data_IF_901079192466
#
_entry.id   IF_901079192466
#
_cell.length_a   1.000
_cell.length_b   1.000
_cell.length_c   1.000
_cell.angle_alpha   90.00
_cell.angle_beta   90.00
_cell.angle_gamma   90.00
#
_symmetry.space_group_name_H-M   'P 1'
#
loop_
_entity.id
_entity.type
_entity.pdbx_description
1 polymer ?
#
# COMPACT_ATOMS: atom_id res chain seq x y z
N UNK A 1 73.20 -2.57 -9.40
CA UNK A 1 71.56 -2.18 -10.02
C UNK A 1 71.02 -2.54 -8.72
N UNK A 2 70.28 -1.55 -8.27
CA UNK A 2 69.34 -1.23 -6.83
C UNK A 2 68.21 -1.16 -7.37
N UNK A 3 67.44 -2.40 -6.76
CA UNK A 3 65.65 -2.31 -7.20
C UNK A 3 65.43 -1.21 -6.38
N UNK A 4 64.21 -0.10 -6.38
CA UNK A 4 63.48 0.87 -5.93
C UNK A 4 62.55 0.44 -4.66
N UNK A 5 62.54 1.18 -3.60
CA UNK A 5 61.69 1.18 -2.68
C UNK A 5 60.48 1.67 -3.06
N UNK A 6 59.60 0.58 -2.75
CA UNK A 6 57.72 1.12 -2.45
C UNK A 6 57.92 2.07 -1.69
N UNK A 7 57.25 3.53 -2.51
CA UNK A 7 56.59 4.53 -1.67
C UNK A 7 55.21 3.91 -0.69
N UNK A 8 54.98 4.68 0.28
CA UNK A 8 54.01 3.79 1.22
C UNK A 8 53.29 5.01 0.76
N UNK A 9 51.67 4.42 1.01
CA UNK A 9 50.58 5.31 0.27
C UNK A 9 50.16 6.62 1.26
N UNK A 10 50.10 7.46 0.44
CA UNK A 10 49.42 8.54 1.73
C UNK A 10 47.86 8.05 1.89
N UNK A 11 47.41 8.83 3.41
CA UNK A 11 46.05 8.38 3.75
C UNK A 11 45.44 9.53 3.01
N UNK A 12 44.23 9.12 2.17
CA UNK A 12 43.64 9.74 1.37
C UNK A 12 42.61 10.56 2.34
N UNK A 13 42.47 12.09 1.77
CA UNK A 13 41.79 12.95 2.62
C UNK A 13 39.90 12.36 2.64
N UNK A 14 39.95 11.59 4.16
CA UNK A 14 38.04 11.53 3.65
C UNK A 14 37.11 12.95 3.49
N UNK A 15 36.57 12.98 2.48
CA UNK A 15 35.78 13.85 2.30
C UNK A 15 34.50 13.57 2.66
N UNK A 16 33.24 13.88 3.48
CA UNK A 16 32.77 14.10 4.44
C UNK A 16 31.28 13.44 3.38
N UNK A 17 30.83 12.89 3.54
CA UNK A 17 29.67 12.66 2.73
C UNK A 17 28.52 13.60 3.56
N UNK A 18 27.45 14.21 2.75
CA UNK A 18 26.91 15.06 2.89
C UNK A 18 25.32 14.12 3.73
N UNK A 19 25.14 14.53 4.96
CA UNK A 19 24.20 14.01 5.44
C UNK A 19 22.79 14.04 4.78
N UNK A 20 21.86 13.19 5.23
CA UNK A 20 20.66 12.66 4.22
C UNK A 20 19.69 13.85 4.95
N UNK A 21 18.99 14.16 4.58
CA UNK A 21 18.12 15.02 4.18
C UNK A 21 17.37 14.85 5.37
N UNK A 22 16.75 13.40 6.13
CA UNK A 22 16.11 12.96 7.43
C UNK A 22 16.99 13.19 8.48
N UNK A 23 17.87 14.39 9.30
CA UNK A 23 18.62 13.99 10.31
C UNK A 23 17.34 14.99 11.14
N UNK A 24 16.96 14.67 12.05
CA UNK A 24 16.48 15.30 13.17
C UNK A 24 17.42 15.98 13.97
N UNK A 25 16.91 17.46 13.85
CA UNK A 25 18.06 18.37 14.55
C UNK A 25 17.86 18.15 16.00
N UNK A 26 18.83 17.69 17.03
CA UNK A 26 18.86 17.85 18.25
C UNK A 26 19.27 18.90 19.12
N UNK A 27 17.96 19.74 19.69
CA UNK A 27 18.17 20.87 20.33
C UNK A 27 16.94 21.25 20.49
N UNK A 28 16.33 20.35 21.78
CA UNK A 28 15.36 21.15 22.82
C UNK A 28 15.89 21.00 24.13
N UNK A 29 15.43 22.51 24.41
CA UNK A 29 15.63 22.23 25.99
C UNK A 29 15.12 21.59 27.38
N UNK A 30 15.77 20.58 27.94
CA UNK A 30 14.72 20.02 28.98
C UNK A 30 13.80 21.21 30.13
N UNK A 31 12.19 21.14 29.89
CA UNK A 31 11.94 22.15 31.19
C UNK A 31 10.61 21.15 31.42
N UNK A 32 11.25 20.26 32.52
CA UNK A 32 9.95 19.87 33.53
C UNK A 32 9.60 20.52 33.74
N UNK A 33 7.78 20.71 33.42
CA UNK A 33 6.87 21.11 34.06
C UNK A 33 5.50 21.07 33.74
N UNK A 34 4.71 20.27 35.15
CA UNK A 34 2.88 19.84 34.39
C UNK A 34 2.50 17.92 34.36
N UNK A 35 2.78 17.39 34.92
CA UNK A 35 1.62 16.03 34.86
C UNK A 35 0.53 16.58 34.78
N UNK A 36 -0.17 17.64 33.83
CA UNK A 36 -1.33 17.70 32.88
C UNK A 36 -1.21 16.99 32.41
N UNK A 37 -2.69 15.93 32.26
CA UNK A 37 -2.67 14.60 31.47
C UNK A 37 -3.49 16.20 30.14
N UNK A 38 -3.41 16.25 29.19
CA UNK A 38 -3.98 17.01 28.55
C UNK A 38 -4.92 16.43 27.67
N UNK A 39 -5.94 17.13 27.85
CA UNK A 39 -7.47 16.12 27.44
C UNK A 39 -7.33 16.07 26.09
N UNK A 40 -7.15 14.88 25.32
CA UNK A 40 -7.64 14.77 24.08
C UNK A 40 -8.58 15.43 23.44
N UNK A 41 -7.98 16.98 22.66
CA UNK A 41 -9.14 17.57 22.13
C UNK A 41 -8.71 18.70 21.38
N UNK A 42 -7.73 19.09 21.43
CA UNK A 42 -7.26 20.49 20.75
C UNK A 42 -6.13 20.74 19.47
N UNK A 43 -5.19 19.12 19.19
CA UNK A 43 -4.49 19.41 18.29
C UNK A 43 -5.23 18.60 16.80
N UNK A 44 -5.45 19.67 15.65
CA UNK A 44 -5.68 19.04 14.34
C UNK A 44 -5.11 17.99 14.07
N UNK A 45 -5.19 16.55 13.91
CA UNK A 45 -4.18 15.53 13.24
C UNK A 45 -4.73 15.51 12.00
N UNK A 46 -3.36 15.93 11.10
CA UNK A 46 -2.88 15.98 9.41
C UNK A 46 -1.87 15.05 9.04
N UNK A 47 -2.13 13.63 9.95
CA UNK A 47 -1.12 12.27 9.78
C UNK A 47 -1.72 11.46 9.09
N UNK A 48 -2.60 10.90 9.06
CA UNK A 48 -3.58 10.55 8.44
C UNK A 48 -4.89 10.47 9.12
N UNK A 49 -5.91 9.55 7.79
CA UNK A 49 -7.48 9.42 8.07
C UNK A 49 -7.66 8.01 8.74
N UNK A 50 -6.17 7.32 9.22
CA UNK A 50 -6.46 5.53 9.66
C UNK A 50 -6.13 6.33 11.24
N UNK A 51 -5.82 7.46 11.65
CA UNK A 51 -5.52 7.71 12.85
C UNK A 51 -6.86 7.99 13.64
N UNK A 52 -8.05 8.27 13.03
CA UNK A 52 -9.09 8.59 13.74
C UNK A 52 -10.15 7.14 13.96
N UNK A 53 -10.95 7.31 15.26
CA UNK A 53 -11.88 6.21 14.98
C UNK A 53 -12.83 6.33 14.49
N UNK A 54 -13.79 4.91 14.71
CA UNK A 54 -15.27 4.80 14.02
C UNK A 54 -16.13 5.80 13.71
N UNK A 55 -16.29 6.17 13.00
CA UNK A 55 -18.25 7.07 13.02
C UNK A 55 -18.90 6.24 13.59
N UNK A 56 -19.33 7.31 14.85
CA UNK A 56 -20.82 6.74 15.82
C UNK A 56 -21.67 5.46 15.31
N UNK A 57 -22.78 5.50 14.26
CA UNK A 57 -23.31 5.07 13.70
C UNK A 57 -22.70 3.55 13.34
N UNK A 58 -21.69 3.40 13.08
CA UNK A 58 -20.28 2.00 12.84
C UNK A 58 -20.58 1.36 14.23
N UNK A 59 -20.26 2.12 15.22
CA UNK A 59 -20.39 1.68 16.86
C UNK A 59 -21.78 1.12 17.22
N UNK A 60 -22.75 1.71 17.05
CA UNK A 60 -24.09 1.75 17.52
C UNK A 60 -24.80 0.42 16.60
N UNK A 61 -24.23 0.11 14.85
CA UNK A 61 -24.16 -1.00 14.32
C UNK A 61 -23.89 -1.88 15.11
N UNK A 62 -22.50 -2.42 15.49
CA UNK A 62 -21.87 -3.17 16.11
C UNK A 62 -22.66 -3.41 17.27
N UNK A 63 -22.79 -2.56 18.19
CA UNK A 63 -23.95 -2.78 19.57
C UNK A 63 -24.98 -3.83 19.28
N UNK A 64 -25.62 -3.47 17.76
CA UNK A 64 -26.91 -3.76 17.44
C UNK A 64 -26.53 -5.17 17.49
N UNK A 65 -25.87 -5.40 16.15
CA UNK A 65 -25.06 -6.93 15.59
C UNK A 65 -24.91 -7.73 17.17
N UNK A 66 -24.45 -6.86 18.28
CA UNK A 66 -23.80 -7.76 19.61
C UNK A 66 -24.82 -8.47 20.41
N UNK A 67 -26.03 -7.72 20.34
CA UNK A 67 -27.23 -7.70 21.26
C UNK A 67 -28.31 -8.74 20.61
N UNK A 68 -28.29 -8.80 19.31
CA UNK A 68 -28.71 -9.48 18.25
C UNK A 68 -29.35 -11.25 18.54
N UNK A 69 -28.56 -11.70 19.34
CA UNK A 69 -27.82 -12.74 19.55
C UNK A 69 -27.27 -13.56 18.87
N UNK A 70 -27.40 -14.78 18.37
CA UNK A 70 -26.42 -15.68 17.23
C UNK A 70 -26.39 -15.38 16.03
N UNK A 71 -25.63 -15.85 15.32
CA UNK A 71 -25.54 -15.35 14.03
C UNK A 71 -25.16 -16.56 13.49
N UNK A 72 -25.15 -16.60 11.97
CA UNK A 72 -24.42 -18.26 11.04
C UNK A 72 -23.33 -17.18 10.61
N UNK A 73 -22.24 -18.37 11.13
CA UNK A 73 -20.92 -17.94 10.72
C UNK A 73 -20.45 -18.03 8.93
N UNK A 74 -19.06 -17.34 9.07
CA UNK A 74 -18.38 -17.37 7.32
C UNK A 74 -19.22 -16.65 6.23
N UNK A 75 -20.12 -16.01 6.40
CA UNK A 75 -20.86 -14.86 5.67
C UNK A 75 -22.14 -15.20 5.48
N UNK A 76 -22.35 -16.45 6.06
CA UNK A 76 -24.05 -16.63 6.15
C UNK A 76 -24.91 -15.80 7.00
N UNK A 77 -24.82 -14.86 7.74
CA UNK A 77 -25.50 -14.10 8.19
C UNK A 77 -26.22 -12.92 7.84
N UNK A 78 -27.37 -12.52 8.36
CA UNK A 78 -28.13 -11.52 7.57
C UNK A 78 -27.53 -9.79 7.27
N UNK A 79 -25.99 -9.40 7.72
CA UNK A 79 -25.39 -8.31 8.03
C UNK A 79 -24.44 -8.54 6.75
N UNK A 80 -24.19 -9.66 6.53
CA UNK A 80 -23.43 -10.04 5.44
C UNK A 80 -23.83 -9.95 4.34
N UNK A 81 -25.41 -10.52 3.97
CA UNK A 81 -26.32 -10.58 2.75
C UNK A 81 -26.88 -9.11 2.23
N UNK A 82 -26.95 -7.84 3.81
CA UNK A 82 -27.06 -6.64 3.59
C UNK A 82 -26.19 -5.99 3.21
N UNK A 83 -24.96 -5.81 3.67
CA UNK A 83 -23.45 -5.12 2.53
C UNK A 83 -23.67 -5.84 1.43
N UNK A 84 -23.94 -6.67 0.94
CA UNK A 84 -24.14 -7.42 -0.64
C UNK A 84 -24.62 -6.87 -1.41
N UNK A 85 -26.28 -7.10 -1.00
CA UNK A 85 -27.60 -6.32 -1.22
C UNK A 85 -27.17 -4.39 -1.85
N UNK A 86 -26.45 -3.99 -0.67
CA UNK A 86 -26.26 -2.05 -0.60
C UNK A 86 -25.57 -2.24 -2.04
N UNK A 87 -24.60 -2.67 -1.67
CA UNK A 87 -23.34 -2.77 -2.64
C UNK A 87 -23.98 -3.55 -3.94
N UNK A 88 -24.80 -4.18 -4.40
CA UNK A 88 -25.48 -4.41 -5.68
C UNK A 88 -26.09 -3.32 -5.97
N UNK A 89 -27.06 -2.53 -5.17
CA UNK A 89 -27.71 -1.46 -5.28
C UNK A 89 -26.61 0.00 -6.20
N UNK A 90 -25.66 0.26 -4.70
CA UNK A 90 -24.87 1.65 -5.01
C UNK A 90 -24.12 1.40 -6.63
N UNK A 91 -23.37 -0.03 -7.15
CA UNK A 91 -23.06 -0.16 -8.23
C UNK A 91 -23.89 -0.38 -9.33
N UNK A 92 -24.83 -0.73 -9.41
CA UNK A 92 -26.06 -1.43 -9.89
C UNK A 92 -25.94 -2.21 -10.81
N UNK A 93 -25.17 -2.97 -10.04
CA UNK A 93 -24.69 -4.56 -10.80
C UNK A 93 -25.17 -5.60 -9.63
N UNK A 94 -26.64 -6.47 -10.25
CA UNK A 94 -27.28 -7.56 -9.86
C UNK A 94 -26.48 -8.64 -8.89
N UNK A 95 -25.10 -8.67 -9.69
CA UNK A 95 -24.35 -10.25 -10.04
C UNK A 95 -23.03 -9.85 -9.62
N UNK A 96 -23.11 -8.64 -8.45
CA UNK A 96 -22.31 -8.29 -7.87
C UNK A 96 -22.13 -9.76 -6.59
N UNK A 97 -20.61 -9.99 -5.89
CA UNK A 97 -20.55 -10.41 -4.88
C UNK A 97 -19.54 -10.09 -3.79
N UNK A 98 -19.70 -10.14 -2.78
CA UNK A 98 -18.83 -9.26 -1.90
C UNK A 98 -17.52 -10.06 -0.62
N UNK A 99 -17.28 -9.77 -0.94
CA UNK A 99 -16.33 -10.33 0.37
C UNK A 99 -14.81 -9.68 1.21
N UNK A 100 -15.91 -9.13 2.44
CA UNK A 100 -15.51 -8.56 3.07
C UNK A 100 -13.96 -9.31 3.59
N UNK A 101 -13.22 -8.25 3.74
CA UNK A 101 -11.83 -8.74 4.56
C UNK A 101 -10.92 -7.53 5.58
N UNK A 102 -10.19 -7.78 6.46
CA UNK A 102 -9.82 -7.31 7.94
C UNK A 102 -9.10 -5.83 7.09
N UNK A 103 -8.03 -5.90 5.82
CA UNK A 103 -7.44 -4.70 6.16
C UNK A 103 -7.34 -4.82 4.24
N UNK A 104 -6.76 -3.47 4.36
CA UNK A 104 -6.49 -3.12 1.90
C UNK A 104 -5.30 -3.61 1.78
N UNK A 105 -4.41 -4.18 2.66
CA UNK A 105 -3.42 -4.91 2.17
C UNK A 105 -3.48 -6.19 1.56
N UNK A 106 -4.57 -6.78 2.16
CA UNK A 106 -5.07 -8.49 2.05
C UNK A 106 -6.49 -7.88 1.17
N UNK A 107 -7.45 -6.85 0.97
CA UNK A 107 -8.16 -6.95 -0.17
C UNK A 107 -7.44 -6.94 -1.50
N UNK A 108 -6.22 -5.58 -1.58
CA UNK A 108 -5.36 -5.72 -3.06
C UNK A 108 -5.13 -7.02 -3.14
N UNK A 109 -3.97 -7.58 -2.17
CA UNK A 109 -3.53 -8.93 -2.42
C UNK A 109 -3.99 -9.91 -2.77
N UNK A 110 -5.60 -10.45 -2.30
CA UNK A 110 -6.20 -11.45 -3.24
C UNK A 110 -6.89 -11.15 -3.96
N UNK A 111 -7.36 -9.50 -4.60
CA UNK A 111 -7.97 -9.42 -5.75
C UNK A 111 -6.70 -9.44 -6.86
N UNK A 112 -5.62 -9.30 -6.49
CA UNK A 112 -4.81 -9.60 -7.46
C UNK A 112 -3.97 -11.15 -8.11
N UNK A 113 -4.03 -11.41 -6.87
CA UNK A 113 -4.07 -13.04 -7.02
C UNK A 113 -4.86 -13.86 -7.77
N UNK A 114 -5.97 -13.11 -7.79
CA UNK A 114 -7.28 -14.08 -8.30
C UNK A 114 -6.67 -13.55 -10.10
N UNK A 115 -6.55 -12.47 -10.09
CA UNK A 115 -6.08 -11.58 -11.51
C UNK A 115 -4.67 -12.39 -12.08
N UNK A 116 -3.72 -12.31 -11.33
CA UNK A 116 -2.72 -12.85 -11.76
C UNK A 116 -2.12 -14.13 -11.63
N UNK A 117 -1.38 -14.72 -12.29
CA UNK A 117 -0.86 -16.21 -12.59
C UNK A 117 1.02 -15.70 -11.73
N UNK A 118 1.28 -16.80 -11.01
CA UNK A 118 2.40 -16.08 -10.58
C UNK A 118 3.84 -15.88 -11.55
N UNK A 119 3.59 -16.37 -12.61
CA UNK A 119 4.29 -15.53 -13.48
C UNK A 119 3.84 -14.30 -14.12
N UNK A 120 2.90 -13.72 -13.98
CA UNK A 120 2.38 -12.37 -14.56
C UNK A 120 3.18 -11.47 -14.18
N UNK A 121 2.80 -10.48 -14.99
CA UNK A 121 3.24 -9.24 -14.52
C UNK A 121 2.16 -7.96 -14.61
N UNK A 122 1.99 -7.22 -13.05
CA UNK A 122 1.34 -6.44 -12.56
C UNK A 122 1.20 -5.07 -12.85
N UNK A 123 0.83 -4.33 -13.41
CA UNK A 123 1.27 -2.71 -13.86
C UNK A 123 0.87 -2.07 -12.96
N UNK A 124 1.48 -0.94 -12.29
CA UNK A 124 1.12 -0.06 -10.83
C UNK A 124 1.73 1.22 -11.19
N UNK A 125 1.79 2.38 -10.56
CA UNK A 125 2.56 3.39 -10.02
C UNK A 125 3.76 2.95 -9.09
N UNK A 126 4.81 4.01 -9.22
CA UNK A 126 5.81 3.45 -8.55
C UNK A 126 5.20 4.14 -6.66
N UNK A 127 4.56 4.99 -6.68
CA UNK A 127 3.78 5.03 -5.34
C UNK A 127 2.54 4.42 -5.49
N UNK A 128 2.06 3.61 -5.83
CA UNK A 128 0.65 2.85 -5.30
C UNK A 128 0.81 2.33 -3.98
N UNK A 129 -0.03 1.77 -3.20
CA UNK A 129 0.13 1.49 -2.12
C UNK A 129 0.40 -0.39 -2.16
N UNK A 130 0.01 -0.93 -3.29
CA UNK A 130 0.63 -2.26 -3.49
C UNK A 130 2.52 -2.06 -3.28
N UNK A 131 2.46 -1.21 -4.42
CA UNK A 131 4.19 -1.21 -4.40
C UNK A 131 5.34 -0.57 -3.27
N UNK A 132 4.86 0.17 -2.48
CA UNK A 132 5.52 1.00 -1.88
C UNK A 132 4.99 0.73 -0.07
N UNK A 133 3.90 0.14 -0.19
CA UNK A 133 3.21 0.28 1.38
C UNK A 133 2.93 -0.91 2.21
N UNK A 134 2.96 -2.08 1.12
CA UNK A 134 2.61 -3.77 1.40
C UNK A 134 3.58 -4.77 1.98
N UNK A 135 5.16 -4.00 1.44
CA UNK A 135 5.96 -4.94 2.14
C UNK A 135 5.85 -6.22 1.26
N UNK A 136 5.42 -6.43 0.27
CA UNK A 136 5.61 -7.35 -0.82
C UNK A 136 5.01 -7.99 -0.67
N UNK A 137 3.25 -7.88 0.35
CA UNK A 137 2.02 -9.00 -0.19
C UNK A 137 1.52 -9.13 -1.11
N UNK A 138 1.37 -8.28 -2.05
CA UNK A 138 1.03 -8.83 -3.35
C UNK A 138 1.77 -10.25 -4.46
N UNK A 139 2.78 -9.61 -4.19
CA UNK A 139 3.90 -11.10 -4.70
C UNK A 139 4.09 -12.41 -3.79
N UNK A 140 3.83 -11.80 -2.39
CA UNK A 140 3.02 -13.52 -1.51
C UNK A 140 2.13 -14.27 -2.11
N UNK A 141 1.07 -13.20 -1.98
CA UNK A 141 0.01 -14.38 -1.92
C UNK A 141 -0.59 -14.40 -3.65
N UNK A 142 0.08 -13.83 -4.87
CA UNK A 142 0.60 -13.88 -6.07
C UNK A 142 1.77 -15.06 -6.14
N UNK A 143 1.85 -15.85 -5.25
CA UNK A 143 3.09 -16.73 -5.52
C UNK A 143 3.69 -16.32 -6.18
N UNK A 144 4.42 -14.90 -6.46
CA UNK A 144 5.26 -14.79 -7.08
C UNK A 144 5.47 -13.56 -8.42
N UNK A 145 4.05 -13.13 -8.72
CA UNK A 145 3.64 -12.02 -9.81
C UNK A 145 4.70 -11.07 -9.67
N UNK A 146 5.30 -10.60 -10.76
CA UNK A 146 6.20 -9.41 -10.67
C UNK A 146 5.10 -8.07 -10.76
N UNK A 147 5.36 -6.94 -9.61
CA UNK A 147 5.41 -5.67 -10.15
C UNK A 147 6.11 -5.03 -11.01
N UNK A 148 5.14 -4.47 -11.97
CA UNK A 148 5.91 -3.69 -13.04
C UNK A 148 5.86 -2.42 -12.83
N UNK A 149 6.24 -0.89 -12.27
CA UNK A 149 6.21 0.00 -11.71
C UNK A 149 5.89 0.99 -13.22
N UNK A 150 4.93 1.70 -13.71
CA UNK A 150 4.80 2.45 -14.75
C UNK A 150 4.56 3.97 -14.22
N UNK A 151 5.65 5.17 -14.01
CA UNK A 151 5.27 6.43 -13.55
C UNK A 151 4.62 7.25 -14.22
N UNK A 152 3.56 8.05 -13.93
CA UNK A 152 3.23 9.43 -14.29
C UNK A 152 2.88 10.42 -12.73
N UNK A 153 2.61 11.34 -13.81
CA UNK A 153 2.12 13.04 -12.82
C UNK A 153 0.85 12.23 -11.63
N UNK A 154 1.02 13.24 -10.45
CA UNK A 154 -0.13 13.04 -9.38
C UNK A 154 0.21 11.86 -8.91
N UNK A 155 0.56 10.71 -9.20
CA UNK A 155 0.56 9.35 -8.34
C UNK A 155 -0.49 8.50 -9.57
N UNK A 156 -0.64 8.74 -10.64
CA UNK A 156 -1.37 8.26 -11.91
C UNK A 156 -0.22 8.02 -12.80
N UNK A 157 -1.22 6.33 -13.27
CA UNK A 157 -0.30 5.73 -14.60
C UNK A 157 -0.26 6.67 -15.75
N UNK A 158 1.24 6.93 -16.48
CA UNK A 158 1.02 7.25 -17.53
C UNK A 158 0.54 6.57 -18.58
N UNK A 159 -0.67 6.84 -19.10
CA UNK A 159 -1.24 5.73 -20.24
C UNK A 159 -0.28 5.46 -21.30
N UNK A 160 0.38 6.36 -21.84
CA UNK A 160 1.69 6.30 -23.36
C UNK A 160 2.46 5.47 -22.71
N UNK A 161 2.77 5.79 -21.74
CA UNK A 161 4.03 4.35 -21.06
C UNK A 161 3.65 3.53 -20.60
N UNK A 162 2.46 3.18 -20.47
CA UNK A 162 1.45 1.93 -20.44
C UNK A 162 1.52 1.13 -21.67
N UNK A 163 0.88 1.91 -22.73
CA UNK A 163 0.64 1.21 -23.75
C UNK A 163 1.81 1.00 -24.79
N UNK A 164 3.14 1.38 -24.68
CA UNK A 164 4.61 1.22 -24.91
C UNK A 164 5.14 0.22 -23.89
N UNK A 165 4.97 0.13 -22.80
CA UNK A 165 5.07 -1.31 -22.16
C UNK A 165 4.52 -2.64 -22.49
N UNK A 166 3.27 -2.83 -22.57
CA UNK A 166 2.07 -3.03 -22.91
C UNK A 166 2.55 -3.89 -24.69
N UNK A 167 3.01 -3.00 -25.69
CA UNK A 167 3.07 -3.05 -26.92
C UNK A 167 4.92 -4.14 -26.87
N UNK A 168 5.66 -4.21 -25.79
CA UNK A 168 6.94 -4.78 -25.81
C UNK A 168 6.78 -6.28 -26.45
N UNK A 169 7.55 -6.81 -27.35
CA UNK A 169 7.32 -8.11 -27.89
C UNK A 169 7.46 -9.47 -26.82
N UNK A 170 6.81 -9.15 -25.70
CA UNK A 170 7.16 -9.86 -24.24
C UNK A 170 6.19 -11.25 -24.44
N UNK A 171 5.27 -10.85 -25.01
CA UNK A 171 4.14 -11.84 -24.82
C UNK A 171 4.19 -12.95 -25.03
N UNK A 172 3.97 -14.12 -24.74
CA UNK A 172 3.95 -15.79 -25.23
C UNK A 172 6.21 -16.09 -25.23
N UNK A 173 6.60 -15.14 -24.68
CA UNK A 173 8.27 -15.05 -24.45
C UNK A 173 8.43 -15.97 -23.05
N UNK A 174 8.98 -17.28 -23.06
CA UNK A 174 8.99 -18.09 -21.47
C UNK A 174 9.56 -17.18 -20.70
N UNK A 175 11.07 -16.67 -21.07
CA UNK A 175 12.14 -16.21 -19.91
C UNK A 175 11.02 -14.53 -19.85
N UNK A 176 10.28 -14.10 -19.88
CA UNK A 176 9.74 -12.68 -19.49
C UNK A 176 8.12 -13.28 -18.96
N UNK A 177 7.92 -12.15 -17.34
CA UNK A 177 6.64 -11.99 -16.98
C UNK A 177 5.18 -11.80 -18.15
N UNK A 178 4.35 -12.27 -17.72
CA UNK A 178 3.36 -12.19 -19.08
C UNK A 178 2.44 -11.24 -18.30
N UNK A 179 1.74 -10.51 -19.28
CA UNK A 179 0.55 -8.94 -18.87
C UNK A 179 -0.37 -9.74 -18.40
N UNK A 180 -0.72 -9.21 -17.26
CA UNK A 180 -1.84 -10.09 -16.38
C UNK A 180 -2.47 -9.35 -15.86
N UNK A 181 -2.03 -7.83 -15.34
CA UNK A 181 -3.25 -6.85 -14.34
C UNK A 181 -2.48 -5.50 -14.74
N UNK A 182 -3.22 -4.63 -14.58
CA UNK A 182 -3.29 -3.07 -14.17
C UNK A 182 -4.06 -2.43 -12.76
N UNK A 183 -3.04 -2.29 -11.83
CA UNK A 183 -4.04 -1.54 -10.90
C UNK A 183 -3.81 -0.31 -10.78
N UNK A 184 -4.62 0.50 -10.36
CA UNK A 184 -4.95 1.50 -10.72
C UNK A 184 -5.36 2.51 -8.67
N UNK A 185 -4.50 3.20 -7.88
CA UNK A 185 -5.82 3.78 -6.95
C UNK A 185 -6.35 4.46 -6.98
N UNK A 186 -7.58 5.51 -6.49
CA UNK A 186 -8.50 6.10 -6.65
C UNK A 186 -9.16 6.75 -5.32
N UNK A 187 -8.93 7.54 -5.16
CA UNK A 187 -7.76 8.45 -4.80
C UNK A 187 -6.41 8.16 -4.84
N UNK A 188 -5.40 8.76 -5.61
CA UNK A 188 -4.11 8.51 -5.25
C UNK A 188 -3.54 9.17 -4.36
N UNK A 189 -2.15 8.49 -3.49
CA UNK A 189 -1.64 8.43 -2.43
C UNK A 189 -1.24 10.01 -2.30
N UNK A 190 -1.60 10.91 -3.90
CA UNK A 190 -0.95 12.55 -3.47
C UNK A 190 -2.93 13.45 -3.37
N UNK A 191 -3.35 12.68 -2.67
CA UNK A 191 -4.92 13.06 -2.83
C UNK A 191 -5.71 13.15 -3.99
#
# INVERSE_FOLDING_TARGET
MSRPRAGRPQPMSSTRAPAPCWAPSSSRPASRDSDAVQSPGSEMNFRSDNEVGAHPAVIAAVGRAFTSGSAFSYGADEWTQRVERRLREVFDKPDLVAFPVVTGTAANSLALACCSPPWGAIYCHPMAHIAAEETGAPEFFTAGARLFRIDGAAGKVDAVKLAAALAQPVYGVPHFAQPAAVSITQATECG
#
